data_IF_198086694744
#
_entry.id   IF_198086694744
#
_cell.length_a   1.000
_cell.length_b   1.000
_cell.length_c   1.000
_cell.angle_alpha   90.00
_cell.angle_beta   90.00
_cell.angle_gamma   90.00
#
_symmetry.space_group_name_H-M   'P 1'
#
loop_
_entity.id
_entity.type
_entity.pdbx_description
1 polymer ?
#
# COMPACT_ATOMS: atom_id res chain seq x y z
N UNK A 1 5.91 8.05 -10.56
CA UNK A 1 4.88 8.99 -9.93
C UNK A 1 3.29 8.75 -9.91
N UNK A 2 2.89 9.43 -8.97
CA UNK A 2 1.06 8.74 -8.48
C UNK A 2 1.14 10.12 -8.46
N UNK A 3 -0.48 10.67 -9.57
CA UNK A 3 -1.46 11.54 -9.20
C UNK A 3 -2.70 11.88 -8.88
N UNK A 4 -3.63 12.66 -8.39
CA UNK A 4 -4.60 12.86 -8.26
C UNK A 4 -5.65 14.09 -9.15
N UNK A 5 -6.43 14.06 -9.99
CA UNK A 5 -7.01 14.73 -10.55
C UNK A 5 -7.76 15.48 -9.48
N UNK A 6 -8.33 16.58 -9.53
CA UNK A 6 -9.52 17.54 -8.78
C UNK A 6 -10.68 16.88 -8.74
N UNK A 7 -11.07 16.88 -7.33
CA UNK A 7 -12.36 16.19 -6.65
C UNK A 7 -13.37 17.02 -7.36
N UNK A 8 -14.23 16.30 -7.58
CA UNK A 8 -15.59 17.31 -8.14
C UNK A 8 -16.59 15.76 -8.37
N UNK A 9 -17.93 16.30 -8.20
CA UNK A 9 -19.62 15.43 -8.17
C UNK A 9 -18.81 14.83 -9.52
N UNK A 10 -19.80 13.70 -9.07
CA UNK A 10 -19.69 12.52 -9.74
C UNK A 10 -20.85 12.54 -11.20
N UNK A 11 -20.52 12.40 -12.24
CA UNK A 11 -21.25 11.97 -13.32
C UNK A 11 -20.39 11.05 -14.19
N UNK A 12 -21.68 10.92 -15.40
CA UNK A 12 -21.03 10.04 -16.46
C UNK A 12 -21.00 8.56 -15.85
N UNK A 13 -21.19 8.06 -14.86
CA UNK A 13 -21.03 6.91 -14.09
C UNK A 13 -22.25 6.09 -14.63
N UNK A 14 -21.93 4.53 -14.37
CA UNK A 14 -22.94 3.42 -14.77
C UNK A 14 -23.80 3.62 -13.76
N UNK A 15 -23.51 3.36 -12.86
CA UNK A 15 -23.48 3.30 -11.23
C UNK A 15 -22.92 4.02 -10.08
N UNK A 16 -23.30 5.40 -10.05
CA UNK A 16 -22.77 6.11 -8.97
C UNK A 16 -24.07 6.33 -7.80
N UNK A 17 -23.59 6.20 -6.56
CA UNK A 17 -24.77 6.48 -5.22
C UNK A 17 -24.75 8.33 -5.70
N UNK A 18 -26.09 8.44 -5.02
CA UNK A 18 -26.67 10.24 -4.93
C UNK A 18 -25.47 10.82 -4.39
N UNK A 19 -25.22 12.03 -4.52
CA UNK A 19 -24.11 12.88 -3.92
C UNK A 19 -23.07 12.03 -4.04
N UNK A 20 -22.42 11.08 -4.45
CA UNK A 20 -20.89 10.73 -4.53
C UNK A 20 -20.33 12.16 -5.30
N UNK A 21 -19.26 11.75 -5.08
CA UNK A 21 -17.64 12.81 -5.49
C UNK A 21 -16.98 12.18 -6.37
N UNK A 22 -16.40 12.36 -7.41
CA UNK A 22 -15.26 11.63 -8.12
C UNK A 22 -13.72 12.00 -8.14
N UNK A 23 -12.81 11.59 -8.49
CA UNK A 23 -11.31 12.60 -8.90
C UNK A 23 -10.96 10.95 -10.27
N UNK A 24 -9.90 11.08 -10.31
CA UNK A 24 -9.00 10.07 -11.59
C UNK A 24 -7.66 9.96 -10.81
N UNK A 25 -7.75 8.65 -10.47
CA UNK A 25 -6.12 8.45 -9.88
C UNK A 25 -4.97 7.53 -10.97
N UNK A 26 -4.22 8.81 -11.15
CA UNK A 26 -3.30 8.74 -12.08
C UNK A 26 -2.11 7.44 -11.63
N UNK A 27 -2.13 6.65 -12.53
CA UNK A 27 -0.73 5.53 -12.17
C UNK A 27 0.27 4.99 -13.39
N UNK A 28 1.45 4.63 -12.94
CA UNK A 28 2.45 5.00 -13.91
C UNK A 28 2.94 6.31 -14.86
N UNK A 29 2.92 7.18 -13.93
CA UNK A 29 3.36 8.39 -14.25
C UNK A 29 2.13 8.87 -15.56
N UNK A 30 1.02 7.85 -15.03
CA UNK A 30 -0.20 8.46 -16.19
C UNK A 30 -0.82 8.03 -17.45
N UNK A 31 -0.04 6.87 -17.01
CA UNK A 31 0.34 5.85 -18.33
C UNK A 31 -1.22 5.20 -18.06
N UNK A 32 -1.66 4.53 -16.74
CA UNK A 32 -2.99 3.86 -16.26
C UNK A 32 -4.04 4.99 -15.19
N UNK A 33 -5.17 5.12 -15.69
CA UNK A 33 -5.87 5.85 -14.84
C UNK A 33 -6.95 4.52 -14.47
N UNK A 34 -7.38 5.41 -12.93
CA UNK A 34 -8.46 4.57 -13.01
C UNK A 34 -9.25 5.49 -12.30
N UNK A 35 -10.88 5.02 -12.23
CA UNK A 35 -12.18 5.99 -11.84
C UNK A 35 -12.37 6.23 -10.99
N UNK A 36 -11.95 7.13 -9.66
CA UNK A 36 -12.56 6.97 -8.49
C UNK A 36 -13.78 7.42 -7.86
N UNK A 37 -14.88 6.87 -7.20
CA UNK A 37 -15.91 7.43 -6.31
C UNK A 37 -15.41 7.64 -4.84
N UNK A 38 -15.86 8.56 -4.22
CA UNK A 38 -15.67 8.98 -3.12
C UNK A 38 -17.04 8.83 -2.29
N UNK A 39 -17.50 7.80 -1.57
CA UNK A 39 -18.88 7.13 -0.86
C UNK A 39 -19.31 8.17 0.30
N UNK A 40 -20.41 8.10 0.70
CA UNK A 40 -20.81 8.30 2.44
C UNK A 40 -21.11 7.15 2.74
N UNK A 41 -21.04 6.94 4.14
CA UNK A 41 -21.67 6.02 5.00
C UNK A 41 -22.85 6.22 5.11
N UNK A 42 -23.98 5.29 6.04
CA UNK A 42 -25.19 5.62 6.54
C UNK A 42 -25.26 7.00 7.20
N UNK A 43 -25.14 7.84 7.55
CA UNK A 43 -24.69 8.83 8.25
C UNK A 43 -24.22 10.04 7.33
N UNK A 44 -24.37 10.16 5.79
CA UNK A 44 -23.98 10.94 5.31
C UNK A 44 -22.64 11.76 5.07
N UNK A 45 -21.69 10.76 5.69
CA UNK A 45 -20.15 11.40 5.69
C UNK A 45 -19.30 10.70 5.04
N UNK A 46 -18.67 11.36 4.43
CA UNK A 46 -17.82 10.72 3.25
C UNK A 46 -16.87 9.70 3.97
N UNK A 47 -16.82 8.63 3.78
CA UNK A 47 -15.16 7.73 4.65
C UNK A 47 -14.77 6.94 3.57
N UNK A 48 -14.76 6.03 2.81
CA UNK A 48 -14.71 5.63 1.86
C UNK A 48 -14.13 5.99 0.17
N UNK A 49 -13.70 5.57 -0.50
CA UNK A 49 -13.22 5.47 -1.73
C UNK A 49 -13.42 4.29 -2.75
N UNK A 50 -14.04 3.69 -3.62
CA UNK A 50 -14.40 3.35 -4.59
C UNK A 50 -13.55 3.03 -5.56
N UNK A 51 -12.54 2.10 -6.26
CA UNK A 51 -11.48 2.68 -7.05
C UNK A 51 -12.02 1.27 -8.49
N UNK A 52 -12.47 2.13 -9.58
CA UNK A 52 -12.89 1.13 -10.68
C UNK A 52 -11.78 1.45 -11.50
N UNK A 53 -11.73 0.31 -12.74
CA UNK A 53 -11.30 0.27 -14.12
C UNK A 53 -11.50 1.54 -14.88
N UNK A 54 -13.05 2.01 -14.94
CA UNK A 54 -13.83 2.90 -16.14
C UNK A 54 -14.33 3.49 -14.97
N UNK A 55 -15.39 4.33 -15.31
CA UNK A 55 -16.53 4.62 -15.10
C UNK A 55 -17.85 3.55 -15.62
N UNK A 56 -17.60 2.81 -16.64
CA UNK A 56 -18.53 1.91 -16.96
C UNK A 56 -18.49 0.77 -16.17
N UNK A 57 -17.13 0.77 -15.57
CA UNK A 57 -17.42 -0.89 -14.83
C UNK A 57 -18.68 -0.58 -13.69
N UNK A 58 -18.90 -2.07 -13.51
CA UNK A 58 -20.55 -2.10 -12.36
C UNK A 58 -19.42 -2.62 -11.13
N UNK A 59 -18.37 -3.09 -11.11
CA UNK A 59 -17.50 -3.47 -9.77
C UNK A 59 -16.44 -2.06 -9.62
N UNK A 60 -15.91 -2.10 -8.32
CA UNK A 60 -14.72 -1.48 -8.56
C UNK A 60 -13.89 -2.70 -8.00
N UNK A 61 -12.84 -2.50 -8.19
CA UNK A 61 -11.47 -3.22 -8.41
C UNK A 61 -11.35 -3.53 -6.83
N UNK A 62 -11.38 -2.16 -6.15
CA UNK A 62 -10.91 -2.50 -4.86
C UNK A 62 -11.93 -1.20 -4.06
N UNK A 63 -11.81 -1.11 -2.74
CA UNK A 63 -12.46 -0.14 -1.46
C UNK A 63 -11.60 0.22 -0.75
N UNK A 64 -11.21 1.76 -0.28
CA UNK A 64 -10.35 1.98 0.43
C UNK A 64 -11.00 2.34 1.48
N UNK A 65 -11.50 1.82 2.70
CA UNK A 65 -12.23 2.82 3.91
C UNK A 65 -10.74 3.84 4.50
N UNK A 66 -11.35 4.71 5.03
CA UNK A 66 -10.75 5.55 5.94
C UNK A 66 -10.17 5.04 6.58
N UNK A 67 -8.58 5.71 6.85
CA UNK A 67 -7.63 4.82 8.04
C UNK A 67 -7.71 3.60 8.56
N UNK A 68 -7.75 2.48 7.17
CA UNK A 68 -7.59 1.07 6.94
C UNK A 68 -6.13 0.91 6.03
N UNK A 69 -5.62 0.25 6.50
CA UNK A 69 -4.37 -0.11 5.78
C UNK A 69 -4.60 -1.63 4.94
N UNK A 70 -4.56 -1.62 3.69
CA UNK A 70 -4.65 -2.19 2.98
C UNK A 70 -3.26 -2.94 2.06
N UNK A 71 -3.28 -4.07 2.37
CA UNK A 71 -1.93 -4.83 1.80
C UNK A 71 -2.39 -6.07 0.42
N UNK A 72 -1.46 -6.07 -0.33
CA UNK A 72 -1.66 -7.12 -0.88
C UNK A 72 -2.93 -6.48 -2.20
N UNK A 73 -2.96 -5.60 -2.44
CA UNK A 73 -3.85 -5.01 -3.28
C UNK A 73 -3.40 -5.06 -4.68
N UNK A 74 -3.69 -6.25 -5.77
CA UNK A 74 -3.72 -6.65 -7.17
C UNK A 74 -4.31 -4.98 -8.27
N UNK A 75 -3.45 -4.81 -8.79
CA UNK A 75 -3.59 -3.55 -9.83
C UNK A 75 -2.34 -3.73 -11.25
N UNK A 76 -2.63 -2.90 -12.15
CA UNK A 76 -1.59 -2.76 -12.85
C UNK A 76 -0.70 -2.04 -12.53
N UNK A 77 0.41 -2.28 -13.47
CA UNK A 77 1.62 -0.47 -13.76
C UNK A 77 2.61 -1.23 -14.85
N UNK A 78 2.83 -0.23 -15.24
CA UNK A 78 3.48 -0.08 -16.39
C UNK A 78 4.92 -0.22 -16.27
N UNK A 79 5.56 -1.69 -16.92
CA UNK A 79 7.07 -2.15 -16.83
C UNK A 79 7.65 -2.49 -17.95
N UNK A 80 8.90 -2.21 -18.98
CA UNK A 80 9.32 -3.15 -20.05
C UNK A 80 8.15 -2.47 -21.19
N UNK A 81 7.87 -1.06 -21.08
CA UNK A 81 6.30 -1.05 -21.97
C UNK A 81 5.41 -1.97 -22.41
N UNK A 82 5.21 -2.76 -21.21
CA UNK A 82 4.14 -3.29 -21.21
C UNK A 82 3.24 -3.58 -19.78
N UNK A 83 1.65 -3.54 -19.89
CA UNK A 83 0.86 -3.31 -18.65
C UNK A 83 1.17 -4.48 -18.20
N UNK A 84 1.45 -4.42 -16.73
CA UNK A 84 1.50 -6.01 -15.86
C UNK A 84 1.20 -6.10 -14.88
N UNK A 85 0.61 -6.97 -14.05
CA UNK A 85 0.33 -7.02 -12.82
C UNK A 85 0.95 -6.88 -11.84
N UNK A 86 0.83 -5.82 -10.50
CA UNK A 86 1.41 -5.53 -9.88
C UNK A 86 0.57 -5.59 -8.26
N UNK A 87 1.56 -6.20 -7.14
CA UNK A 87 0.99 -5.87 -5.83
C UNK A 87 1.23 -4.82 -5.25
N UNK A 88 0.34 -3.84 -4.62
CA UNK A 88 0.58 -2.53 -3.58
C UNK A 88 0.01 -2.79 -2.30
N UNK A 89 0.23 -2.02 -1.29
CA UNK A 89 -0.20 -1.75 -0.11
C UNK A 89 -1.01 -0.02 -0.33
N UNK A 90 -2.21 0.22 0.16
CA UNK A 90 -2.97 1.69 -0.22
C UNK A 90 -3.47 1.82 1.43
N UNK A 91 -3.10 3.22 1.55
CA UNK A 91 -4.51 3.60 2.61
C UNK A 91 -4.78 5.08 2.74
N UNK A 92 -6.34 4.92 2.71
CA UNK A 92 -6.93 5.97 2.66
C UNK A 92 -6.59 6.71 4.10
N UNK A 93 -5.28 7.61 4.46
CA UNK A 93 -4.97 8.15 5.29
C UNK A 93 -5.89 9.41 5.77
N UNK A 94 -6.59 10.39 4.72
CA UNK A 94 -7.48 11.22 5.31
C UNK A 94 -8.16 11.35 4.58
N UNK A 95 -9.42 11.74 4.94
CA UNK A 95 -10.57 12.08 3.95
C UNK A 95 -11.37 13.12 4.83
N UNK A 96 -11.45 14.07 4.39
CA UNK A 96 -12.82 15.54 5.30
C UNK A 96 -13.96 14.76 4.97
N UNK A 97 -15.15 14.65 6.11
CA UNK A 97 -16.51 14.76 6.20
C UNK A 97 -17.50 15.05 4.72
N UNK A 98 -16.81 16.61 4.80
CA UNK A 98 -17.65 16.82 3.11
C UNK A 98 -16.89 16.28 1.50
N UNK A 99 -16.25 15.17 1.65
CA UNK A 99 -15.50 14.44 0.82
C UNK A 99 -14.65 15.80 -0.07
N UNK A 100 -14.21 16.54 0.14
CA UNK A 100 -13.31 18.03 -0.19
C UNK A 100 -12.11 17.52 -0.71
N UNK A 101 -11.74 16.86 0.14
CA UNK A 101 -10.20 16.61 0.31
C UNK A 101 -9.56 15.09 0.82
N UNK A 102 -8.80 14.65 0.32
CA UNK A 102 -7.88 13.49 0.74
C UNK A 102 -6.77 13.42 1.04
N UNK A 103 -6.23 12.33 1.27
CA UNK A 103 -4.59 11.97 1.42
C UNK A 103 -4.50 10.45 1.45
N UNK A 104 -4.20 10.09 0.58
CA UNK A 104 -3.87 8.60 -0.16
C UNK A 104 -2.12 7.89 0.04
N UNK A 105 -2.49 7.18 0.44
CA UNK A 105 -0.82 6.44 0.58
C UNK A 105 -1.21 5.58 -0.76
N UNK A 106 0.06 5.29 -1.13
CA UNK A 106 -0.23 4.40 -2.26
C UNK A 106 1.87 3.90 -2.49
N UNK A 107 2.04 2.49 -2.12
CA UNK A 107 3.11 1.80 -1.95
C UNK A 107 4.03 2.00 -3.83
N UNK A 108 5.18 1.91 -3.61
CA UNK A 108 5.52 0.94 -4.84
C UNK A 108 5.01 0.11 -5.27
N UNK A 109 5.49 -0.43 -6.52
CA UNK A 109 5.17 -1.56 -7.40
C UNK A 109 5.46 -2.44 -6.66
N UNK A 110 5.31 -3.99 -6.62
CA UNK A 110 5.85 -5.28 -6.92
C UNK A 110 5.21 -6.32 -8.12
N UNK A 111 6.19 -6.25 -9.10
CA UNK A 111 5.71 -7.01 -10.26
C UNK A 111 5.81 -8.52 -9.58
N UNK A 112 4.14 -8.85 -9.34
CA UNK A 112 4.38 -10.36 -8.61
C UNK A 112 4.07 -11.15 -10.16
N UNK A 113 4.66 -10.88 -11.45
CA UNK A 113 4.56 -12.50 -12.58
C UNK A 113 6.46 -12.20 -12.25
N UNK A 114 7.11 -11.30 -11.69
CA UNK A 114 8.69 -11.30 -12.02
C UNK A 114 9.37 -12.53 -11.40
N UNK A 115 10.30 -13.50 -11.78
CA UNK A 115 10.43 -14.82 -11.13
C UNK A 115 12.11 -14.15 -12.02
N UNK A 116 12.56 -13.90 -12.22
CA UNK A 116 13.92 -13.18 -12.88
C UNK A 116 15.26 -13.06 -11.39
N UNK A 117 14.91 -12.60 -10.19
CA UNK A 117 15.11 -12.32 -9.11
C UNK A 117 15.25 -13.76 -8.08
N UNK A 118 14.54 -14.96 -8.55
CA UNK A 118 14.34 -16.56 -7.47
C UNK A 118 15.28 -17.22 -8.33
N UNK A 119 15.88 -18.07 -7.26
CA UNK A 119 16.96 -18.92 -7.68
C UNK A 119 16.98 -20.21 -6.36
N UNK A 120 16.21 -20.83 -7.31
CA UNK A 120 16.13 -21.55 -8.45
C UNK A 120 14.10 -20.63 -8.43
N UNK A 121 14.11 -20.77 -9.74
CA UNK A 121 13.13 -19.74 -10.11
C UNK A 121 11.85 -20.88 -10.16
N UNK A 122 11.88 -21.63 -9.45
CA UNK A 122 10.41 -22.90 -8.99
C UNK A 122 10.49 -22.18 -7.65
N UNK A 123 11.19 -21.70 -6.87
CA UNK A 123 11.07 -21.18 -5.60
C UNK A 123 9.81 -19.58 -5.12
N UNK A 124 9.80 -19.28 -6.36
CA UNK A 124 8.76 -18.13 -6.84
C UNK A 124 7.38 -18.70 -6.66
N UNK A 125 6.71 -19.37 -7.60
CA UNK A 125 5.49 -20.17 -7.41
C UNK A 125 5.45 -21.12 -6.05
N UNK A 126 6.52 -21.61 -5.46
CA UNK A 126 6.09 -22.69 -4.13
C UNK A 126 6.26 -20.97 -3.01
N UNK A 127 6.63 -20.55 -2.73
CA UNK A 127 6.41 -19.32 -2.07
C UNK A 127 5.50 -18.79 -1.88
N UNK A 128 4.53 -18.18 -3.30
CA UNK A 128 3.62 -17.56 -3.66
C UNK A 128 2.44 -18.32 -3.40
N UNK A 129 2.53 -19.71 -3.85
CA UNK A 129 1.69 -20.73 -3.52
C UNK A 129 0.50 -20.60 -2.05
N UNK A 130 2.08 -20.78 -1.50
CA UNK A 130 2.10 -21.10 0.03
C UNK A 130 2.34 -19.96 1.38
N UNK A 131 2.84 -18.79 0.80
CA UNK A 131 3.30 -17.61 1.85
C UNK A 131 2.35 -16.50 1.34
N UNK A 132 2.00 -16.42 0.16
CA UNK A 132 1.28 -15.41 -0.88
C UNK A 132 2.60 -14.28 -1.58
N UNK A 133 2.14 -13.27 -2.30
CA UNK A 133 3.31 -12.10 -2.96
C UNK A 133 3.85 -11.65 -2.04
N UNK A 134 5.33 -11.47 -2.48
CA UNK A 134 6.50 -10.45 -1.48
C UNK A 134 5.71 -9.29 -2.07
N UNK A 135 5.64 -8.57 -0.55
CA UNK A 135 4.81 -7.51 -0.02
C UNK A 135 5.97 -6.34 -1.57
N UNK A 136 4.94 -5.50 -1.24
CA UNK A 136 6.18 -3.90 -1.58
C UNK A 136 7.07 -3.89 -0.56
N UNK A 137 8.27 -2.73 -0.94
CA UNK A 137 9.20 -2.10 -0.30
C UNK A 137 8.42 -1.53 0.67
N UNK A 138 9.13 -2.06 2.10
CA UNK A 138 8.24 -1.12 3.29
C UNK A 138 9.39 -0.16 3.37
N UNK A 139 9.92 0.28 2.83
CA UNK A 139 10.77 1.93 2.15
C UNK A 139 9.38 3.07 2.33
N UNK A 140 9.09 3.85 2.89
CA UNK A 140 8.60 5.14 2.86
C UNK A 140 9.15 6.19 1.99
N UNK A 141 8.64 6.74 0.83
CA UNK A 141 9.41 7.16 0.28
C UNK A 141 8.50 8.78 0.38
N UNK A 142 8.91 9.88 0.50
CA UNK A 142 8.98 11.49 0.57
C UNK A 142 8.85 11.88 1.75
N UNK A 143 8.76 12.76 2.11
CA UNK A 143 8.38 14.00 2.96
C UNK A 143 7.17 14.48 4.07
N UNK A 144 6.31 13.71 3.49
CA UNK A 144 5.21 13.95 4.34
C UNK A 144 5.41 12.87 5.90
N UNK A 145 5.34 13.76 6.94
CA UNK A 145 5.47 12.82 8.01
C UNK A 145 4.31 12.24 8.70
N UNK A 146 2.87 13.01 8.28
CA UNK A 146 2.11 12.38 8.76
C UNK A 146 1.39 10.86 7.88
N UNK A 147 2.07 10.99 6.56
CA UNK A 147 1.87 9.77 5.88
C UNK A 147 2.96 8.68 6.39
N UNK A 148 4.06 9.13 6.23
CA UNK A 148 5.27 8.12 7.72
C UNK A 148 4.78 7.50 8.52
N UNK A 149 4.02 8.79 9.52
CA UNK A 149 3.51 7.90 11.12
C UNK A 149 2.56 6.63 10.51
N UNK A 150 1.35 7.63 10.03
CA UNK A 150 0.46 6.47 10.18
C UNK A 150 0.50 5.43 9.00
N UNK A 151 1.78 4.77 8.24
CA UNK A 151 1.32 3.81 7.86
C UNK A 151 3.27 2.84 7.50
N UNK A 152 3.59 3.26 8.30
CA UNK A 152 5.13 3.01 8.39
C UNK A 152 5.29 1.77 9.28
N UNK A 153 4.63 1.50 10.32
CA UNK A 153 4.10 0.08 10.99
C UNK A 153 3.74 -0.55 10.39
N UNK A 154 2.48 -0.66 9.80
CA UNK A 154 1.81 -1.81 8.97
C UNK A 154 2.99 -1.77 7.81
N UNK A 155 3.60 -1.28 7.25
CA UNK A 155 3.96 -1.49 5.87
C UNK A 155 5.53 -2.60 6.29
N UNK A 156 6.00 -2.34 7.63
CA UNK A 156 7.05 -2.91 8.33
C UNK A 156 6.50 -4.43 8.39
N UNK A 157 5.43 -4.38 9.04
CA UNK A 157 5.04 -5.67 9.96
C UNK A 157 4.85 -6.53 8.53
N UNK A 158 3.85 -6.46 7.95
CA UNK A 158 3.95 -6.83 6.49
C UNK A 158 4.97 -7.63 5.90
N UNK A 159 6.01 -6.77 5.80
CA UNK A 159 7.19 -6.99 4.98
C UNK A 159 8.17 -8.30 6.11
N UNK A 160 7.97 -8.08 7.52
CA UNK A 160 8.90 -8.95 7.91
C UNK A 160 8.11 -10.31 8.13
N UNK A 161 6.93 -10.02 8.56
CA UNK A 161 6.02 -11.50 8.91
C UNK A 161 6.09 -12.23 7.69
N UNK A 162 5.54 -11.40 6.35
CA UNK A 162 5.97 -12.94 5.05
C UNK A 162 7.58 -13.19 4.69
N UNK A 163 8.36 -12.25 5.22
CA UNK A 163 9.63 -12.96 5.65
C UNK A 163 10.03 -13.82 6.38
N UNK A 164 9.51 -13.60 7.61
CA UNK A 164 9.05 -14.74 8.47
C UNK A 164 8.51 -16.42 8.16
N UNK A 165 7.55 -16.09 7.85
CA UNK A 165 6.42 -16.80 7.12
C UNK A 165 7.43 -18.03 5.90
N UNK A 166 8.03 -17.12 5.27
CA UNK A 166 8.79 -18.05 3.83
C UNK A 166 10.06 -18.35 4.56
N UNK A 167 10.82 -18.07 5.73
CA UNK A 167 11.72 -18.79 5.69
C UNK A 167 11.61 -19.78 6.87
N UNK A 168 10.27 -19.48 7.29
CA UNK A 168 9.29 -21.01 8.49
C UNK A 168 9.38 -21.98 7.03
N UNK A 169 8.25 -21.74 6.37
CA UNK A 169 7.99 -22.21 5.17
C UNK A 169 9.14 -23.43 4.69
N UNK A 170 10.38 -22.65 4.02
CA UNK A 170 11.41 -23.28 3.38
C UNK A 170 12.34 -24.17 4.68
N UNK A 171 12.44 -24.04 5.71
CA UNK A 171 12.96 -25.37 6.73
C UNK A 171 12.02 -26.17 6.94
N UNK A 172 10.84 -25.75 6.90
CA UNK A 172 9.41 -26.82 7.59
C UNK A 172 9.44 -27.88 6.13
N UNK A 173 8.96 -27.27 5.24
CA UNK A 173 8.79 -27.95 4.07
C UNK A 173 9.54 -28.29 2.92
N UNK A 174 10.51 -27.67 2.75
CA UNK A 174 12.05 -27.86 2.00
C UNK A 174 13.64 -28.26 2.34
N UNK A 175 13.54 -28.33 3.41
CA UNK A 175 14.29 -29.60 4.23
C UNK A 175 15.53 -29.16 4.12
N UNK A 176 15.80 -27.88 4.40
CA UNK A 176 16.73 -26.91 4.54
C UNK A 176 17.21 -26.82 5.72
N UNK A 177 18.26 -27.40 5.91
CA UNK A 177 19.81 -27.51 7.25
C UNK A 177 19.23 -25.92 7.67
N UNK A 178 19.97 -24.93 6.74
CA UNK A 178 20.76 -23.47 7.28
C UNK A 178 19.97 -22.47 6.15
N UNK A 179 18.92 -21.70 6.75
CA UNK A 179 18.87 -20.42 5.53
C UNK A 179 19.46 -19.02 6.47
N UNK A 180 19.95 -17.88 5.38
CA UNK A 180 20.45 -16.98 6.09
C UNK A 180 19.55 -16.01 4.84
N UNK A 181 19.17 -15.01 6.09
CA UNK A 181 18.00 -13.74 5.50
C UNK A 181 19.03 -12.37 6.09
N UNK A 182 18.61 -11.78 5.52
CA UNK A 182 18.85 -10.53 6.16
C UNK A 182 17.80 -9.85 6.27
N UNK A 183 17.02 -9.27 7.65
CA UNK A 183 16.29 -8.69 8.02
C UNK A 183 16.41 -7.07 8.36
N UNK A 184 16.04 -6.04 7.24
CA UNK A 184 16.80 -5.07 7.17
C UNK A 184 15.78 -4.12 8.04
N UNK A 185 14.18 -4.28 8.52
CA UNK A 185 13.34 -3.56 9.16
C UNK A 185 13.92 -2.49 9.92
N UNK A 186 14.46 -3.37 10.81
CA UNK A 186 14.88 -2.91 12.04
C UNK A 186 15.91 -1.68 11.91
N UNK A 187 16.77 -1.66 10.76
CA UNK A 187 17.77 -0.78 10.45
C UNK A 187 17.04 0.27 9.70
N UNK A 188 16.44 0.14 8.31
CA UNK A 188 15.46 1.26 7.70
C UNK A 188 14.94 1.78 9.31
N UNK A 189 13.64 0.85 9.68
CA UNK A 189 13.35 1.43 10.86
C UNK A 189 13.98 2.98 11.59
N UNK A 190 14.92 2.42 12.06
CA UNK A 190 15.91 3.03 12.84
C UNK A 190 16.25 4.66 12.22
N UNK A 191 16.70 4.24 11.08
CA UNK A 191 16.96 5.40 9.85
C UNK A 191 16.38 6.26 9.70
N UNK A 192 14.94 5.95 9.61
CA UNK A 192 13.67 6.59 9.19
C UNK A 192 12.93 7.46 10.47
N UNK A 193 12.99 6.67 11.82
CA UNK A 193 12.47 7.35 12.70
C UNK A 193 13.77 8.34 13.34
N UNK A 194 14.84 8.45 13.44
CA UNK A 194 15.77 9.19 13.88
C UNK A 194 16.21 10.50 12.82
N UNK A 195 15.46 10.10 12.14
CA UNK A 195 15.50 11.13 10.75
C UNK A 195 14.42 12.58 10.74
N UNK A 196 13.05 11.75 11.67
CA UNK A 196 11.65 12.60 11.94
C UNK A 196 11.99 13.33 12.90
N UNK A 197 12.69 12.79 13.76
CA UNK A 197 12.94 13.37 15.67
C UNK A 197 13.16 14.78 15.62
N UNK A 198 14.45 15.34 14.66
CA UNK A 198 15.04 16.73 14.72
C UNK A 198 13.97 17.25 14.07
N UNK A 199 13.33 17.17 13.59
CA UNK A 199 12.13 18.30 12.28
C UNK A 199 11.16 18.90 13.32
N UNK A 200 10.54 18.04 13.99
CA UNK A 200 9.37 18.05 14.69
C UNK A 200 8.66 17.21 13.66
N UNK A 201 8.50 16.38 13.42
CA UNK A 201 7.41 15.76 12.62
C UNK A 201 6.14 15.63 13.59
N UNK A 202 5.66 16.92 13.91
CA UNK A 202 4.30 16.66 13.95
C UNK A 202 3.40 16.03 15.39
N UNK A 203 3.37 14.69 15.10
CA UNK A 203 2.73 13.82 15.89
C UNK A 203 3.48 13.00 16.31
N UNK A 204 5.15 13.10 15.85
CA UNK A 204 5.78 11.53 16.24
C UNK A 204 6.88 12.29 17.01
N UNK A 205 6.65 12.11 18.30
CA UNK A 205 7.71 12.37 19.53
C UNK A 205 8.76 11.31 20.10
N UNK A 206 10.09 11.74 20.64
CA UNK A 206 10.69 10.82 21.42
C UNK A 206 9.93 9.77 22.18
N UNK A 207 9.02 10.35 22.85
CA UNK A 207 8.29 8.86 23.71
C UNK A 207 7.65 8.05 22.57
N UNK A 208 7.15 8.29 21.46
CA UNK A 208 6.78 7.24 20.70
C UNK A 208 8.06 6.66 20.01
N UNK A 209 9.10 7.17 19.75
CA UNK A 209 9.89 6.33 19.39
C UNK A 209 10.79 5.47 20.63
N UNK A 210 10.70 5.97 21.64
CA UNK A 210 11.19 4.63 23.19
C UNK A 210 9.67 3.83 23.07
N UNK A 211 8.37 3.97 22.76
CA UNK A 211 7.64 3.14 22.81
C UNK A 211 7.55 2.29 21.40
N UNK A 212 8.03 2.81 20.66
CA UNK A 212 7.97 1.43 19.61
C UNK A 212 9.35 1.06 19.78
N UNK A 213 10.83 1.62 19.94
CA UNK A 213 11.49 0.32 20.86
C UNK A 213 11.29 -0.89 21.69
N UNK A 214 10.34 -0.24 22.34
CA UNK A 214 9.85 -1.28 23.80
C UNK A 214 8.89 -2.13 22.86
N UNK A 215 8.34 -2.18 21.97
CA UNK A 215 7.38 -2.87 21.21
C UNK A 215 8.24 -3.75 20.39
N UNK A 216 8.95 -3.78 19.72
CA UNK A 216 9.77 -4.03 18.51
C UNK A 216 11.11 -4.82 18.89
N UNK A 217 11.62 -4.78 19.87
CA UNK A 217 12.55 -5.34 20.76
C UNK A 217 12.71 -5.79 21.86
#
# INVERSE_FOLDING_TARGET
DIGLSPIKPASGWSQAPDGAKEFVLLLAKGLIHRSCLILKNELGIYDRIAVYKNKKALEPLYVLDKDVFYADILDETYKNEEIVTANRNMRLVELSEDGSKLKLYISPTMNIAADDFWFPKTLHQLIVSNIGYPPPTSMLYGHDPVLKAKTMLECWQKSAQWQADSLNFMMQHEGYQAVFSHFHSVDLQGHTILSLLPNGAGEFTRADYEEFLQKEY
#
